data_IF_716496435637
#
_entry.id   IF_716496435637
#
_cell.length_a   1.000
_cell.length_b   1.000
_cell.length_c   1.000
_cell.angle_alpha   90.00
_cell.angle_beta   90.00
_cell.angle_gamma   90.00
#
_symmetry.space_group_name_H-M   'P 1'
#
loop_
_entity.id
_entity.type
_entity.pdbx_description
1 polymer ?
#
# COMPACT_ATOMS: atom_id res chain seq x y z
N UNK A 1 15.91 -8.12 41.33
CA UNK A 1 16.17 -8.16 39.68
C UNK A 1 15.67 -9.44 39.01
N UNK A 2 14.04 -9.27 38.70
CA UNK A 2 13.28 -10.28 37.85
C UNK A 2 12.30 -9.84 37.05
N UNK A 3 11.81 -8.76 36.85
CA UNK A 3 10.74 -7.82 35.78
C UNK A 3 11.16 -8.03 34.66
N UNK A 4 11.98 -8.01 34.02
CA UNK A 4 12.67 -8.23 32.72
C UNK A 4 12.51 -8.94 31.34
N UNK A 5 11.98 -10.14 32.59
CA UNK A 5 12.03 -11.37 31.44
C UNK A 5 11.12 -11.67 30.94
N UNK A 6 9.81 -11.26 31.82
CA UNK A 6 8.34 -11.63 31.22
C UNK A 6 8.19 -10.50 29.78
N UNK A 7 8.63 -9.80 29.21
CA UNK A 7 8.46 -9.09 28.18
C UNK A 7 8.45 -9.91 26.93
N UNK A 8 9.57 -10.41 26.69
CA UNK A 8 10.50 -11.11 25.60
C UNK A 8 9.16 -12.73 25.14
N UNK A 9 8.50 -13.28 26.38
CA UNK A 9 7.57 -14.13 25.98
C UNK A 9 6.09 -13.68 25.67
N UNK A 10 5.90 -12.57 25.49
CA UNK A 10 4.22 -12.06 25.13
C UNK A 10 4.64 -11.11 24.13
N UNK A 11 5.58 -11.65 22.64
CA UNK A 11 5.75 -11.27 21.33
C UNK A 11 5.01 -12.82 21.05
N UNK A 12 3.34 -12.86 21.27
CA UNK A 12 2.92 -14.08 20.11
C UNK A 12 3.24 -12.99 19.15
N UNK A 13 3.84 -13.77 18.09
CA UNK A 13 4.60 -13.97 16.80
C UNK A 13 3.22 -13.88 16.15
N UNK A 14 3.16 -12.69 14.81
CA UNK A 14 1.82 -12.68 14.49
C UNK A 14 1.47 -13.90 13.87
N UNK A 15 0.48 -14.41 13.52
CA UNK A 15 -0.22 -15.73 13.14
C UNK A 15 0.25 -15.83 11.80
N UNK A 16 1.16 -16.63 11.64
CA UNK A 16 1.36 -16.81 9.98
C UNK A 16 -0.02 -16.78 9.00
N UNK A 17 -0.15 -15.60 8.86
CA UNK A 17 -1.17 -15.47 7.54
C UNK A 17 -1.10 -16.62 6.85
N UNK A 18 -2.11 -17.75 6.37
CA UNK A 18 -1.91 -18.47 5.30
C UNK A 18 -1.94 -17.57 4.24
N UNK A 19 -1.65 -18.76 2.90
CA UNK A 19 -1.79 -17.94 1.77
C UNK A 19 -2.84 -17.27 1.25
N UNK A 20 -2.89 -16.08 0.95
CA UNK A 20 -4.10 -15.21 0.08
C UNK A 20 -4.97 -16.68 -0.59
N UNK A 21 -5.60 -17.34 -0.18
CA UNK A 21 -6.28 -18.19 -1.18
C UNK A 21 -7.53 -17.74 -2.22
N UNK A 22 -7.28 -16.68 -3.35
CA UNK A 22 -7.98 -15.78 -4.13
C UNK A 22 -9.15 -16.39 -4.72
N UNK A 23 -10.11 -16.61 -4.50
CA UNK A 23 -11.62 -17.35 -5.07
C UNK A 23 -11.81 -16.91 -6.30
N UNK A 24 -11.08 -15.59 -7.07
CA UNK A 24 -10.81 -14.93 -8.44
C UNK A 24 -11.08 -16.98 -9.70
N UNK A 25 -11.50 -16.24 -10.87
CA UNK A 25 -10.67 -17.05 -11.65
C UNK A 25 -9.61 -16.81 -12.34
N UNK A 26 -8.37 -17.63 -12.30
CA UNK A 26 -7.22 -17.59 -13.02
C UNK A 26 -7.11 -16.65 -13.43
N UNK A 27 -7.95 -16.45 -14.94
CA UNK A 27 -7.54 -15.43 -15.84
C UNK A 27 -8.02 -13.59 -15.59
N UNK A 28 -9.08 -13.33 -14.85
CA UNK A 28 -9.68 -12.48 -14.52
C UNK A 28 -8.40 -11.92 -13.10
N UNK A 29 -7.53 -12.94 -12.52
CA UNK A 29 -6.79 -12.71 -11.90
C UNK A 29 -5.34 -11.60 -12.47
N UNK A 30 -5.13 -12.31 -13.64
CA UNK A 30 -4.42 -12.12 -14.55
C UNK A 30 -4.51 -10.39 -15.06
N UNK A 31 -5.53 -10.66 -15.46
CA UNK A 31 -5.75 -9.24 -16.11
C UNK A 31 -5.75 -7.82 -14.92
N UNK A 32 -5.87 -7.89 -14.10
CA UNK A 32 -6.31 -7.55 -12.84
C UNK A 32 -4.81 -6.83 -12.19
N UNK A 33 -3.71 -8.22 -12.23
CA UNK A 33 -2.29 -8.10 -12.09
C UNK A 33 -1.75 -6.87 -13.18
N UNK A 34 -1.95 -7.17 -14.30
CA UNK A 34 -1.43 -6.73 -15.08
C UNK A 34 -1.64 -5.19 -14.88
N UNK A 35 -3.43 -5.14 -14.98
CA UNK A 35 -3.37 -3.51 -14.99
C UNK A 35 -2.79 -2.97 -13.88
N UNK A 36 -3.44 -2.99 -12.47
CA UNK A 36 -2.74 -3.13 -10.77
C UNK A 36 -1.09 -2.58 -11.21
N UNK A 37 -0.20 -3.25 -11.92
CA UNK A 37 1.00 -3.54 -12.11
C UNK A 37 1.41 -2.60 -13.03
N UNK A 38 0.45 -1.94 -14.10
CA UNK A 38 1.09 -1.05 -15.30
C UNK A 38 0.61 0.59 -14.20
N UNK A 39 -0.26 0.36 -13.77
CA UNK A 39 -0.49 1.51 -12.16
C UNK A 39 0.33 1.77 -11.92
N UNK A 40 0.53 1.24 -10.83
CA UNK A 40 1.68 0.94 -10.04
C UNK A 40 2.89 1.37 -10.56
N UNK A 41 3.32 1.10 -11.77
CA UNK A 41 4.67 1.36 -12.64
C UNK A 41 4.55 2.90 -13.07
N UNK A 42 3.64 3.22 -13.63
CA UNK A 42 3.07 4.39 -14.55
C UNK A 42 3.57 5.33 -13.52
N UNK A 43 2.54 5.16 -12.34
CA UNK A 43 2.84 6.54 -11.57
C UNK A 43 3.87 6.66 -10.37
N UNK A 44 4.63 5.21 -10.24
CA UNK A 44 5.39 5.15 -9.05
C UNK A 44 4.56 4.87 -7.70
N UNK A 45 5.59 5.14 -6.77
CA UNK A 45 5.10 4.80 -5.08
C UNK A 45 3.67 5.45 -4.88
N UNK A 46 2.52 4.87 -5.14
CA UNK A 46 1.50 5.01 -4.75
C UNK A 46 0.34 4.93 -3.73
N UNK A 47 -0.29 5.61 -3.12
CA UNK A 47 -1.55 5.93 -2.15
C UNK A 47 -2.15 4.84 -2.66
N UNK A 48 -3.18 3.79 -1.56
CA UNK A 48 -4.18 3.20 -1.98
C UNK A 48 -5.07 3.59 -2.64
N UNK A 49 -5.52 4.55 -2.05
CA UNK A 49 -6.53 5.22 -2.07
C UNK A 49 -6.27 6.29 -4.02
N UNK A 50 -5.14 6.76 -4.08
CA UNK A 50 -4.94 7.15 -5.33
C UNK A 50 -4.92 6.15 -6.50
N UNK A 51 -4.27 4.52 -6.18
CA UNK A 51 -4.69 3.47 -7.13
C UNK A 51 -6.17 3.34 -7.16
N UNK A 52 -7.04 3.21 -6.25
CA UNK A 52 -8.37 3.31 -6.67
C UNK A 52 -9.38 4.35 -7.53
N UNK A 53 -8.52 5.19 -7.09
CA UNK A 53 -8.78 6.71 -8.48
C UNK A 53 -8.41 6.06 -9.81
N UNK A 54 -7.47 6.12 -9.91
CA UNK A 54 -6.90 5.22 -11.16
C UNK A 54 -7.27 4.34 -11.82
N UNK A 55 -7.70 2.81 -10.91
CA UNK A 55 -8.48 2.26 -11.81
C UNK A 55 -9.97 2.73 -12.03
N UNK A 56 -10.39 3.33 -11.41
CA UNK A 56 -11.67 4.22 -11.68
C UNK A 56 -11.40 4.73 -13.12
N UNK A 57 -10.59 5.34 -13.31
CA UNK A 57 -10.46 6.14 -15.00
C UNK A 57 -10.05 5.22 -15.92
N UNK A 58 -9.56 4.14 -15.65
CA UNK A 58 -9.19 3.13 -16.99
C UNK A 58 -10.39 2.42 -16.86
N UNK A 59 -11.16 2.54 -15.93
CA UNK A 59 -12.81 1.55 -15.89
C UNK A 59 -12.90 -0.22 -15.57
N UNK A 60 -11.74 -0.31 -15.40
CA UNK A 60 -11.52 -1.81 -14.87
C UNK A 60 -12.99 -2.29 -14.46
N UNK A 61 -13.67 -3.37 -15.45
CA UNK A 61 -14.68 -4.14 -14.98
C UNK A 61 -14.83 -4.87 -13.84
N UNK A 62 -13.75 -5.75 -14.00
CA UNK A 62 -13.28 -6.43 -13.11
C UNK A 62 -12.70 -6.52 -11.80
N UNK A 63 -12.92 -5.51 -11.16
CA UNK A 63 -12.58 -4.91 -10.03
C UNK A 63 -13.79 -4.36 -9.18
N UNK A 64 -14.74 -4.99 -8.48
CA UNK A 64 -15.98 -4.15 -8.19
C UNK A 64 -15.82 -3.72 -6.68
N UNK A 65 -15.00 -3.50 -6.21
CA UNK A 65 -14.64 -2.85 -4.71
C UNK A 65 -13.25 -2.53 -4.62
N UNK A 66 -13.13 -1.16 -3.91
CA UNK A 66 -11.54 -0.82 -3.22
C UNK A 66 -11.15 -2.10 -1.96
N UNK A 67 -11.93 -2.65 -1.54
CA UNK A 67 -11.73 -4.10 -0.82
C UNK A 67 -11.04 -5.08 -1.53
N UNK A 68 -11.96 -5.40 -2.51
CA UNK A 68 -11.46 -6.60 -3.95
C UNK A 68 -10.57 -6.24 -4.77
N UNK A 69 -9.81 -4.88 -4.60
CA UNK A 69 -8.66 -4.01 -4.84
C UNK A 69 -7.11 -4.44 -3.93
N UNK A 70 -7.66 -4.20 -2.39
CA UNK A 70 -6.88 -4.35 -1.34
C UNK A 70 -6.27 -5.72 -1.42
N UNK A 71 -6.83 -6.82 -1.70
CA UNK A 71 -6.93 -8.46 -1.44
C UNK A 71 -6.29 -8.78 -3.07
N UNK A 72 -6.23 -8.22 -3.97
CA UNK A 72 -5.72 -8.12 -5.30
C UNK A 72 -3.73 -7.55 -4.82
N UNK A 73 -4.00 -6.32 -4.14
CA UNK A 73 -2.92 -5.96 -3.93
C UNK A 73 -1.74 -6.65 -2.76
N UNK A 74 -2.45 -7.18 -2.07
CA UNK A 74 -1.86 -8.36 -0.55
C UNK A 74 -1.33 -9.39 -1.63
N UNK A 75 -2.58 -10.33 -2.25
CA UNK A 75 -1.96 -11.06 -3.00
C UNK A 75 -0.74 -10.57 -4.18
N UNK A 76 -0.70 -9.71 -4.74
CA UNK A 76 0.52 -9.31 -5.10
C UNK A 76 2.03 -9.25 -4.76
N UNK A 77 1.74 -8.56 -3.62
CA UNK A 77 2.66 -8.56 -2.50
C UNK A 77 3.28 -9.59 -1.83
N UNK A 78 2.65 -10.97 -1.64
CA UNK A 78 2.69 -12.33 -1.13
C UNK A 78 3.30 -12.90 -2.44
N UNK A 79 3.13 -12.63 -3.86
CA UNK A 79 3.67 -12.99 -4.83
C UNK A 79 5.04 -12.10 -5.15
N UNK A 80 5.45 -11.35 -4.81
CA UNK A 80 6.94 -10.27 -4.74
C UNK A 80 6.56 -9.57 -6.29
N UNK A 81 5.42 -9.11 -6.51
CA UNK A 81 5.46 -8.57 -7.30
C UNK A 81 5.21 -6.67 -7.14
N UNK A 82 4.71 -6.72 -6.27
CA UNK A 82 4.55 -5.07 -5.07
C UNK A 82 5.39 -4.77 -3.95
N UNK A 83 6.02 -3.90 -3.50
CA UNK A 83 6.37 -3.85 -2.10
C UNK A 83 5.73 -2.78 -1.61
N UNK A 84 5.46 -2.99 -0.02
CA UNK A 84 5.02 -1.54 0.59
C UNK A 84 6.03 -1.17 1.13
N UNK A 85 5.75 0.32 1.06
CA UNK A 85 6.81 1.23 1.97
C UNK A 85 6.10 2.14 2.92
N UNK A 86 6.84 2.66 3.77
CA UNK A 86 6.44 3.70 4.63
C UNK A 86 6.97 4.83 4.27
N UNK A 87 6.07 5.74 3.74
CA UNK A 87 6.34 7.38 4.14
C UNK A 87 6.32 8.20 5.27
N UNK A 88 7.03 8.66 6.00
CA UNK A 88 7.07 8.77 7.07
C UNK A 88 6.81 10.53 7.02
N UNK A 89 6.09 11.05 6.64
CA UNK A 89 5.68 12.57 6.70
C UNK A 89 5.14 13.05 7.82
N UNK A 90 6.63 13.55 8.91
CA UNK A 90 5.97 14.36 10.01
C UNK A 90 5.63 13.38 11.37
N UNK A 91 4.60 13.43 11.26
CA UNK A 91 3.91 12.55 12.48
C UNK A 91 2.86 11.82 11.65
N UNK A 92 2.73 11.20 10.83
CA UNK A 92 1.88 10.99 9.84
C UNK A 92 2.55 9.73 8.96
N UNK A 93 1.73 8.46 9.02
CA UNK A 93 2.37 7.83 8.24
C UNK A 93 2.02 7.07 6.74
N UNK A 94 2.32 7.45 6.07
CA UNK A 94 1.73 7.25 4.70
C UNK A 94 1.87 5.63 4.42
N UNK A 95 1.31 4.97 3.68
CA UNK A 95 1.67 3.48 3.17
C UNK A 95 1.72 3.44 1.84
N UNK A 96 2.66 3.08 0.79
CA UNK A 96 2.63 3.60 -1.28
C UNK A 96 2.89 2.34 -1.17
N UNK A 97 1.98 2.15 -2.31
CA UNK A 97 2.56 0.29 -3.20
C UNK A 97 3.87 1.19 -4.18
N UNK A 98 4.78 0.43 -4.15
CA UNK A 98 5.99 0.42 -5.49
C UNK A 98 6.18 -0.88 -6.11
N UNK A 99 6.34 -0.73 -7.42
CA UNK A 99 6.85 -2.17 -7.65
C UNK A 99 8.03 -2.72 -7.04
N UNK A 100 8.49 -4.44 -6.92
CA UNK A 100 9.20 -4.73 -6.65
C UNK A 100 10.79 -4.48 -7.59
N UNK A 101 10.83 -4.31 -8.84
CA UNK A 101 12.10 -3.40 -9.31
C UNK A 101 12.51 -2.12 -9.49
N UNK A 102 11.49 -0.95 -8.72
CA UNK A 102 11.97 -0.04 -8.30
C UNK A 102 12.50 -0.24 -6.97
N UNK A 103 13.88 0.94 -6.87
CA UNK A 103 14.41 1.03 -6.38
C UNK A 103 13.03 1.84 -4.52
N UNK A 104 13.59 0.99 -3.26
CA UNK A 104 12.88 2.04 -2.46
C UNK A 104 13.11 3.03 -1.73
N UNK A 105 14.50 3.78 -2.15
CA UNK A 105 15.36 4.95 -1.91
C UNK A 105 14.68 6.00 -3.15
N UNK A 106 14.22 5.25 -3.94
CA UNK A 106 13.78 6.46 -5.18
C UNK A 106 12.55 6.74 -4.82
N UNK A 107 11.80 6.15 -3.92
CA UNK A 107 10.54 6.42 -3.40
C UNK A 107 10.09 7.06 -2.14
N UNK A 108 11.06 7.29 -1.31
CA UNK A 108 11.21 8.12 -0.01
C UNK A 108 12.04 9.66 -0.13
N UNK A 109 12.36 10.16 -1.91
CA UNK A 109 12.43 11.51 -2.12
C UNK A 109 11.40 11.90 -1.50
N UNK A 110 11.34 12.95 -0.33
CA UNK A 110 10.62 14.14 -0.56
C UNK A 110 10.46 14.87 -1.64
N UNK A 111 9.15 14.78 -1.83
CA UNK A 111 8.53 16.05 -3.30
C UNK A 111 8.85 17.08 -2.29
N UNK A 112 9.18 18.39 -2.49
CA UNK A 112 8.79 19.52 -1.97
C UNK A 112 7.73 20.33 -2.90
N UNK A 113 6.75 19.56 -2.14
CA UNK A 113 5.18 20.08 -2.51
C UNK A 113 3.86 20.22 -2.01
N UNK A 114 3.87 20.64 -0.92
CA UNK A 114 3.06 21.55 -0.47
C UNK A 114 2.56 21.70 1.12
N UNK A 115 2.74 23.41 1.14
CA UNK A 115 3.34 23.65 2.60
C UNK A 115 1.56 23.54 3.22
N UNK A 116 1.37 23.03 4.58
CA UNK A 116 0.32 23.61 4.90
C UNK A 116 0.07 25.24 5.26
N UNK A 117 -0.78 25.46 4.92
CA UNK A 117 -1.06 26.86 4.92
C UNK A 117 -2.00 26.87 6.58
N UNK A 118 -1.32 26.96 7.42
CA UNK A 118 -1.74 27.39 8.71
C UNK A 118 -3.06 28.39 9.27
N UNK A 119 -4.22 28.00 8.93
CA UNK A 119 -4.70 29.12 9.04
C UNK A 119 -4.90 29.79 10.96
N UNK A 120 -4.74 30.78 11.28
CA UNK A 120 -4.79 31.25 12.34
C UNK A 120 -5.84 31.84 12.91
N UNK A 121 -7.19 31.41 13.64
CA UNK A 121 -8.17 32.19 13.63
C UNK A 121 -7.56 33.35 14.64
N UNK A 122 -7.53 35.01 14.15
CA UNK A 122 -7.34 35.90 15.06
C UNK A 122 -8.93 36.18 16.03
N UNK A 123 -8.62 36.41 17.50
CA UNK A 123 -9.62 36.82 18.58
C UNK A 123 -9.66 38.14 18.25
N UNK A 124 -11.06 38.91 18.01
CA UNK A 124 -11.29 39.58 18.06
C UNK A 124 -11.50 40.62 19.75
#
# INVERSE_FOLDING_TARGET
MFGTAVRFLAKKSKPKMGPIAMKTPPEQRNTITAVLYDIVKENGPITVSNTWERVKEVGLKDLTSKNHMKIMLRWMRERQKLRLVCNHVGAHKQFLYTTWFTDPAAATKPTPSSLPSKQKPSPS
#
